data_IF_035323344614
#
_entry.id   IF_035323344614
#
_cell.length_a   1.000
_cell.length_b   1.000
_cell.length_c   1.000
_cell.angle_alpha   90.00
_cell.angle_beta   90.00
_cell.angle_gamma   90.00
#
_symmetry.space_group_name_H-M   'P 1'
#
loop_
_entity.id
_entity.type
_entity.pdbx_description
1 polymer ?
#
# COMPACT_ATOMS: atom_id res chain seq x y z
N UNK A 1 -37.76 -8.74 9.79
CA UNK A 1 -38.41 -8.65 10.48
C UNK A 1 -39.63 -9.41 9.71
N UNK A 2 -40.61 -10.40 10.10
CA UNK A 2 -41.30 -11.37 8.84
C UNK A 2 -42.23 -10.22 9.07
N UNK A 3 -43.05 -9.59 10.03
CA UNK A 3 -44.17 -8.66 10.04
C UNK A 3 -44.05 -7.87 8.60
N UNK A 4 -42.49 -7.19 9.06
CA UNK A 4 -42.58 -6.22 7.74
C UNK A 4 -42.51 -6.85 6.60
N UNK A 5 -42.09 -8.21 6.22
CA UNK A 5 -42.36 -8.62 4.91
C UNK A 5 -43.48 -8.80 4.42
N UNK A 6 -44.02 -9.98 5.25
CA UNK A 6 -45.91 -9.68 5.19
C UNK A 6 -46.54 -8.50 4.47
N UNK A 7 -46.48 -7.64 5.32
CA UNK A 7 -47.38 -6.17 5.63
C UNK A 7 -46.64 -5.37 3.96
N UNK A 8 -45.44 -5.60 3.89
CA UNK A 8 -45.25 -5.52 2.46
C UNK A 8 -44.97 -5.98 1.20
N UNK A 9 -44.94 -7.21 1.16
CA UNK A 9 -44.98 -7.56 0.41
C UNK A 9 -43.27 -7.78 -0.38
N UNK A 10 -42.63 -7.52 0.10
CA UNK A 10 -41.21 -7.16 -0.48
C UNK A 10 -40.28 -8.00 0.26
N UNK A 11 -39.22 -8.85 0.14
CA UNK A 11 -38.36 -9.73 0.25
C UNK A 11 -37.38 -8.72 1.53
N UNK A 12 -37.13 -8.86 2.68
CA UNK A 12 -35.75 -7.96 3.59
C UNK A 12 -34.45 -9.26 3.62
N UNK A 13 -33.56 -8.46 3.57
CA UNK A 13 -32.26 -9.01 4.09
C UNK A 13 -32.06 -8.65 5.99
N UNK A 14 -30.85 -9.71 6.40
CA UNK A 14 -30.70 -9.29 7.45
C UNK A 14 -29.23 -10.01 7.60
N UNK A 15 -28.73 -8.95 8.40
CA UNK A 15 -27.04 -10.00 8.90
C UNK A 15 -27.10 -10.43 10.85
N UNK A 16 -26.86 -11.63 11.23
CA UNK A 16 -26.67 -12.01 12.62
C UNK A 16 -25.63 -12.88 12.70
N UNK A 17 -25.11 -12.17 13.90
CA UNK A 17 -24.04 -13.03 14.83
C UNK A 17 -24.46 -13.87 15.69
N UNK A 18 -24.54 -15.35 15.56
CA UNK A 18 -24.69 -16.42 16.50
C UNK A 18 -23.62 -17.07 16.59
N UNK A 19 -23.84 -17.06 18.55
CA UNK A 19 -22.69 -17.85 19.10
C UNK A 19 -22.99 -18.99 19.84
N UNK A 20 -22.37 -20.24 19.24
CA UNK A 20 -22.60 -21.17 19.65
C UNK A 20 -21.23 -22.06 20.33
N UNK A 21 -20.82 -22.73 21.40
CA UNK A 21 -19.69 -23.20 21.79
C UNK A 21 -18.60 -22.51 21.87
N UNK A 22 -19.00 -20.99 21.85
CA UNK A 22 -17.88 -20.35 22.08
C UNK A 22 -17.52 -19.50 20.93
N UNK A 23 -17.83 -20.36 19.75
CA UNK A 23 -17.56 -19.72 18.38
C UNK A 23 -18.70 -18.79 17.33
N UNK A 24 -18.39 -17.56 17.31
CA UNK A 24 -19.04 -16.52 16.79
C UNK A 24 -19.45 -17.39 14.88
N UNK A 25 -20.97 -17.42 14.67
CA UNK A 25 -20.65 -17.16 12.94
C UNK A 25 -21.23 -16.40 12.77
N UNK A 26 -21.35 -15.96 11.58
CA UNK A 26 -21.58 -14.75 10.40
C UNK A 26 -22.66 -15.19 10.08
N UNK A 27 -24.19 -15.15 9.99
CA UNK A 27 -25.60 -15.47 9.14
C UNK A 27 -25.47 -14.54 8.44
N UNK A 28 -26.27 -14.16 6.78
CA UNK A 28 -26.78 -13.70 6.13
C UNK A 28 -28.17 -14.22 6.46
N UNK A 29 -29.56 -13.71 6.10
CA UNK A 29 -30.94 -14.00 6.52
C UNK A 29 -31.13 -13.11 4.69
N UNK A 30 -31.83 -13.91 4.07
CA UNK A 30 -33.21 -13.34 3.29
C UNK A 30 -34.20 -14.02 3.13
N UNK A 31 -35.39 -13.24 3.58
CA UNK A 31 -36.86 -13.56 3.89
C UNK A 31 -37.40 -12.82 2.36
N UNK A 32 -38.45 -13.62 2.01
CA UNK A 32 -39.11 -13.59 0.35
C UNK A 32 -40.43 -14.31 0.95
N UNK A 33 -41.31 -13.10 0.63
CA UNK A 33 -43.01 -13.39 1.11
C UNK A 33 -43.35 -14.16 -0.32
N UNK A 34 -44.07 -15.88 0.22
CA UNK A 34 -44.38 -16.89 -0.95
C UNK A 34 -46.00 -16.45 -1.21
N UNK A 35 -46.60 -16.18 0.01
CA UNK A 35 -47.74 -15.69 -0.07
C UNK A 35 -48.30 -14.87 1.21
N UNK A 36 -49.59 -14.87 1.80
CA UNK A 36 -49.93 -13.87 2.89
C UNK A 36 -49.64 -14.81 4.21
N UNK A 37 -49.39 -16.06 4.62
CA UNK A 37 -49.40 -16.94 5.50
C UNK A 37 -47.56 -17.53 5.59
N UNK A 38 -46.80 -18.03 4.49
CA UNK A 38 -45.81 -18.43 4.53
C UNK A 38 -44.57 -17.90 3.69
N UNK A 39 -43.16 -17.62 4.23
CA UNK A 39 -42.58 -16.70 3.45
C UNK A 39 -41.13 -18.10 2.99
N UNK A 40 -40.51 -18.01 2.22
CA UNK A 40 -39.13 -18.13 2.30
C UNK A 40 -37.93 -18.03 3.22
N UNK A 41 -37.58 -18.11 3.62
CA UNK A 41 -35.80 -17.53 4.58
C UNK A 41 -34.78 -18.91 3.99
N UNK A 42 -33.92 -17.59 3.33
CA UNK A 42 -32.70 -18.36 2.93
C UNK A 42 -31.66 -17.60 3.84
N UNK A 43 -31.10 -18.65 4.82
CA UNK A 43 -29.93 -18.39 5.96
C UNK A 43 -28.56 -18.99 5.23
N UNK A 44 -27.15 -18.13 4.92
CA UNK A 44 -26.06 -18.46 4.33
C UNK A 44 -25.53 -17.85 5.37
N UNK A 45 -24.33 -19.04 5.80
CA UNK A 45 -23.24 -18.68 6.90
C UNK A 45 -22.30 -17.63 5.17
N UNK A 46 -21.34 -16.29 5.85
CA UNK A 46 -21.02 -15.91 5.81
C UNK A 46 -19.60 -15.40 6.68
N UNK A 47 -19.47 -16.29 6.87
CA UNK A 47 -18.15 -16.29 8.66
C UNK A 47 -17.17 -16.03 8.05
N UNK A 48 -16.43 -16.80 7.32
CA UNK A 48 -15.42 -16.67 6.11
C UNK A 48 -14.92 -15.53 5.59
N UNK A 49 -16.40 -15.19 4.47
CA UNK A 49 -16.40 -13.90 3.64
C UNK A 49 -16.05 -12.70 4.36
N UNK A 50 -16.84 -12.50 5.93
CA UNK A 50 -16.77 -11.20 6.43
C UNK A 50 -15.40 -11.45 7.19
N UNK A 51 -14.35 -12.44 7.22
CA UNK A 51 -13.57 -12.21 8.05
C UNK A 51 -12.20 -11.99 7.11
N UNK A 52 -12.56 -12.29 6.07
CA UNK A 52 -11.57 -12.13 5.00
C UNK A 52 -11.63 -11.03 4.54
N UNK A 53 -13.21 -10.54 4.35
CA UNK A 53 -12.94 -9.11 4.00
C UNK A 53 -12.64 -8.11 5.40
N UNK A 54 -12.51 -8.42 6.11
CA UNK A 54 -11.98 -7.47 7.38
C UNK A 54 -10.17 -7.67 7.58
N UNK A 55 -9.63 -8.81 7.31
CA UNK A 55 -8.51 -8.75 6.85
C UNK A 55 -7.89 -8.05 5.72
N UNK A 56 -8.50 -8.25 4.63
CA UNK A 56 -8.32 -7.07 3.35
C UNK A 56 -8.35 -5.20 4.24
N UNK A 57 -9.65 -5.12 4.84
CA UNK A 57 -9.34 -3.94 5.19
C UNK A 57 -8.81 -3.14 6.85
N UNK A 58 -7.92 -4.65 7.13
CA UNK A 58 -6.99 -4.40 8.21
C UNK A 58 -5.55 -3.82 7.32
N UNK A 59 -5.13 -4.62 6.04
CA UNK A 59 -3.86 -4.32 5.64
C UNK A 59 -4.10 -3.27 4.72
N UNK A 60 -5.34 -3.05 4.06
CA UNK A 60 -5.57 -1.48 3.23
C UNK A 60 -5.13 -0.40 4.70
N UNK A 61 -5.72 -0.61 5.61
CA UNK A 61 -5.41 0.24 7.02
C UNK A 61 -4.17 0.66 6.94
N UNK A 62 -3.22 -1.00 7.58
CA UNK A 62 -1.86 -0.58 7.63
C UNK A 62 -1.24 -0.02 5.90
N UNK A 63 -1.29 -0.35 5.34
CA UNK A 63 -0.57 0.69 3.85
C UNK A 63 -0.96 1.96 3.93
N UNK A 64 -2.05 2.53 4.69
CA UNK A 64 -2.55 3.68 4.57
C UNK A 64 -1.67 4.65 5.47
N UNK A 65 -1.39 3.72 6.56
CA UNK A 65 -0.98 4.54 7.94
C UNK A 65 0.44 4.65 8.45
N UNK A 66 1.41 3.46 7.15
CA UNK A 66 2.42 3.95 7.59
C UNK A 66 2.95 5.25 7.09
N UNK A 67 4.64 5.69 7.29
CA UNK A 67 5.03 7.19 6.58
C UNK A 67 5.79 6.22 5.20
N UNK A 68 5.88 5.45 4.91
CA UNK A 68 6.13 4.88 3.70
C UNK A 68 5.19 5.08 2.24
N UNK A 69 6.22 5.65 1.25
CA UNK A 69 4.97 5.35 0.04
C UNK A 69 4.93 4.45 -0.61
N UNK A 70 4.23 3.11 -0.79
CA UNK A 70 3.68 1.88 -1.36
C UNK A 70 2.79 2.12 -2.86
N UNK A 71 3.78 1.65 -3.86
CA UNK A 71 2.96 2.49 -5.04
C UNK A 71 2.97 0.60 -5.69
N UNK A 72 2.49 0.30 -7.01
CA UNK A 72 2.76 -0.46 -7.59
C UNK A 72 2.49 0.10 -9.23
N UNK A 73 2.80 -1.05 -9.98
CA UNK A 73 2.46 -0.86 -11.71
C UNK A 73 2.71 -1.66 -12.06
N UNK A 74 2.04 -1.95 -13.34
CA UNK A 74 2.43 -3.02 -14.36
C UNK A 74 3.68 -2.78 -15.23
N UNK A 75 4.20 -3.77 -16.05
CA UNK A 75 5.32 -3.70 -16.41
C UNK A 75 6.08 -2.36 -17.59
N UNK A 76 4.61 -1.96 -17.66
CA UNK A 76 4.87 -0.81 -18.76
C UNK A 76 4.58 0.54 -17.96
N UNK A 77 4.93 0.45 -16.47
CA UNK A 77 4.59 1.39 -16.03
C UNK A 77 3.52 2.10 -15.50
N UNK A 78 2.10 1.50 -16.02
CA UNK A 78 1.02 1.95 -15.59
C UNK A 78 0.56 1.77 -14.54
N UNK A 79 0.13 2.47 -13.55
CA UNK A 79 0.10 2.80 -12.37
C UNK A 79 -1.01 1.97 -11.66
N UNK A 80 -1.10 0.90 -10.70
CA UNK A 80 -2.33 -0.27 -10.68
C UNK A 80 -2.25 0.28 -8.71
N UNK A 81 -2.01 0.71 -8.05
CA UNK A 81 -1.99 0.76 -6.89
C UNK A 81 -0.96 1.92 -6.06
N UNK A 82 -1.62 3.04 -5.18
CA UNK A 82 -0.51 3.97 -4.53
C UNK A 82 -1.40 4.37 -3.07
N UNK A 83 -0.62 4.17 -1.92
CA UNK A 83 -1.47 4.28 -0.65
C UNK A 83 -1.70 5.69 -0.63
N UNK A 84 -2.13 5.73 0.79
CA UNK A 84 -2.21 7.36 0.77
C UNK A 84 -1.07 8.35 1.24
N UNK A 85 0.08 8.03 1.44
CA UNK A 85 1.45 8.58 1.39
C UNK A 85 1.73 9.08 0.34
N UNK A 86 1.42 7.97 -0.86
CA UNK A 86 1.95 8.34 -2.29
C UNK A 86 0.97 9.47 -2.83
N UNK A 87 -0.67 9.17 -2.76
CA UNK A 87 -1.04 9.92 -3.15
C UNK A 87 -1.20 11.44 -2.92
N UNK A 88 -1.08 11.74 -2.09
CA UNK A 88 -0.98 13.21 -0.98
C UNK A 88 0.45 13.76 -1.11
N UNK A 89 1.60 13.29 -1.23
CA UNK A 89 2.65 14.24 -1.66
C UNK A 89 2.90 13.99 -3.20
N UNK A 90 2.17 13.44 -4.12
CA UNK A 90 2.38 13.45 -5.66
C UNK A 90 1.06 14.42 -6.18
N UNK A 91 0.19 15.05 -5.24
CA UNK A 91 -1.19 15.31 -5.47
C UNK A 91 -1.31 14.28 -7.01
N UNK A 92 -2.02 12.88 -6.37
CA UNK A 92 -2.83 12.64 -7.26
C UNK A 92 -4.14 11.57 -6.88
N UNK A 93 -5.31 12.40 -7.42
CA UNK A 93 -6.76 11.88 -7.22
C UNK A 93 -7.21 11.36 -8.53
N UNK A 94 -8.20 10.52 -8.22
CA UNK A 94 -8.78 9.60 -9.35
C UNK A 94 -8.13 8.02 -9.49
N UNK A 95 -8.38 8.19 -10.91
CA UNK A 95 -8.32 7.30 -11.64
C UNK A 95 -6.28 6.48 -11.74
N UNK A 96 -6.09 6.15 -10.90
CA UNK A 96 -4.10 5.88 -11.11
C UNK A 96 -3.86 5.56 -12.46
N UNK A 97 -4.56 4.71 -13.41
CA UNK A 97 -4.81 4.06 -14.60
C UNK A 97 -4.17 4.98 -16.06
N UNK A 98 -4.35 6.28 -15.37
CA UNK A 98 -4.08 7.50 -16.12
C UNK A 98 -2.71 7.79 -16.20
N UNK A 99 -2.27 7.55 -15.35
CA UNK A 99 -0.57 7.55 -14.46
C UNK A 99 0.16 6.68 -15.09
N UNK A 100 1.60 7.08 -15.49
CA UNK A 100 2.77 6.11 -15.81
C UNK A 100 3.53 6.65 -14.72
N UNK A 101 4.53 5.43 -14.05
CA UNK A 101 5.22 5.39 -12.62
C UNK A 101 6.52 6.51 -12.72
N UNK A 102 6.71 6.87 -14.18
CA UNK A 102 7.73 7.81 -14.49
C UNK A 102 7.22 9.53 -14.29
N UNK A 103 5.91 9.01 -14.72
CA UNK A 103 5.61 10.76 -14.42
C UNK A 103 5.79 11.76 -12.85
N UNK A 104 5.97 10.50 -12.54
CA UNK A 104 6.15 10.92 -10.63
C UNK A 104 7.96 11.51 -10.65
N UNK A 105 8.37 11.20 -11.54
CA UNK A 105 9.83 10.80 -11.29
C UNK A 105 10.20 12.64 -11.74
N UNK A 106 11.44 13.15 -10.90
CA UNK A 106 11.42 14.62 -11.25
C UNK A 106 12.80 15.11 -12.41
N UNK A 107 13.05 14.27 -13.02
CA UNK A 107 14.16 14.19 -14.69
C UNK A 107 13.62 13.60 -15.76
N UNK A 108 14.02 14.23 -16.58
CA UNK A 108 13.87 13.78 -17.98
C UNK A 108 14.01 12.51 -18.68
N UNK A 109 14.09 11.68 -19.35
CA UNK A 109 13.86 10.70 -19.77
C UNK A 109 13.86 9.37 -19.29
N UNK A 110 12.81 9.56 -18.23
CA UNK A 110 11.97 8.60 -17.42
C UNK A 110 11.81 7.42 -17.92
N UNK A 111 10.91 7.01 -19.05
CA UNK A 111 10.99 5.75 -20.37
C UNK A 111 12.07 4.87 -20.32
N UNK A 112 13.24 5.74 -20.35
CA UNK A 112 14.48 4.90 -20.76
C UNK A 112 15.04 4.33 -19.33
N UNK A 113 14.83 5.47 -18.57
CA UNK A 113 15.14 5.04 -16.90
C UNK A 113 14.28 3.85 -16.57
N UNK A 114 13.12 3.96 -16.75
CA UNK A 114 11.62 2.48 -16.46
C UNK A 114 12.52 1.73 -16.87
N UNK A 115 12.86 1.32 -18.53
CA UNK A 115 13.34 -0.04 -18.78
C UNK A 115 14.69 -0.54 -18.15
N UNK A 116 15.70 0.60 -17.74
CA UNK A 116 17.04 0.02 -17.60
C UNK A 116 16.91 -0.56 -16.11
N UNK A 117 15.72 0.57 -15.01
CA UNK A 117 15.45 0.20 -13.66
C UNK A 117 14.87 -1.35 -13.68
N UNK A 118 14.23 -1.97 -14.21
CA UNK A 118 13.32 -3.20 -14.88
C UNK A 118 14.33 -4.39 -15.15
N UNK A 119 15.37 -4.04 -15.94
CA UNK A 119 16.47 -4.63 -16.48
C UNK A 119 17.29 -5.12 -14.63
N UNK A 120 17.42 -3.94 -13.81
CA UNK A 120 18.29 -3.87 -12.74
C UNK A 120 17.61 -5.14 -11.59
N UNK A 121 16.04 -4.69 -11.80
CA UNK A 121 15.30 -5.52 -10.67
C UNK A 121 15.87 -7.22 -11.06
N UNK A 122 15.52 -7.38 -12.67
CA UNK A 122 15.37 -8.84 -13.03
C UNK A 122 16.57 -9.27 -12.50
N UNK A 123 18.00 -9.04 -12.84
CA UNK A 123 19.62 -9.28 -12.81
C UNK A 123 19.53 -9.49 -10.91
N UNK A 124 18.92 -8.88 -10.41
CA UNK A 124 18.77 -8.50 -8.91
C UNK A 124 17.95 -9.60 -8.22
N UNK A 125 17.67 -10.78 -8.91
CA UNK A 125 16.31 -11.69 -8.64
C UNK A 125 15.25 -11.35 -8.08
N UNK A 126 14.43 -10.23 -8.90
CA UNK A 126 13.38 -9.76 -8.64
C UNK A 126 13.01 -8.55 -7.90
N UNK A 127 14.28 -8.63 -6.66
CA UNK A 127 14.45 -6.77 -6.04
C UNK A 127 15.53 -5.97 -6.12
N UNK A 128 15.35 -4.91 -6.30
CA UNK A 128 16.66 -4.02 -5.93
C UNK A 128 16.59 -2.62 -5.15
N UNK A 129 17.42 -2.58 -4.74
CA UNK A 129 17.49 -1.71 -3.33
C UNK A 129 18.12 -0.59 -3.73
N UNK A 130 17.63 0.84 -3.71
CA UNK A 130 18.83 2.01 -4.34
C UNK A 130 18.27 3.12 -3.59
N UNK A 131 19.20 4.00 -3.32
CA UNK A 131 19.18 5.63 -2.58
C UNK A 131 18.83 6.63 -4.02
N UNK A 132 18.12 7.10 -3.98
CA UNK A 132 17.59 8.31 -5.02
C UNK A 132 18.00 9.42 -4.11
N UNK A 133 18.83 10.48 -5.04
CA UNK A 133 18.50 11.87 -3.94
C UNK A 133 18.45 13.43 -5.08
N UNK A 134 17.48 14.00 -4.64
CA UNK A 134 16.65 15.08 -5.33
C UNK A 134 16.54 16.40 -4.93
N UNK A 135 16.38 17.18 -5.72
CA UNK A 135 16.15 18.53 -4.68
C UNK A 135 14.53 18.37 -5.03
N UNK A 136 14.10 18.88 -3.98
CA UNK A 136 12.49 19.32 -3.81
C UNK A 136 12.01 20.51 -4.45
N UNK A 137 10.45 21.04 -4.59
CA UNK A 137 10.32 21.91 -5.03
C UNK A 137 10.59 23.11 -4.22
N UNK A 138 11.03 23.34 -3.35
CA UNK A 138 11.85 24.21 -2.12
C UNK A 138 13.35 24.34 -2.43
N UNK A 139 13.76 23.24 -2.79
CA UNK A 139 15.54 23.71 -3.62
C UNK A 139 16.13 23.03 -2.61
N UNK A 140 15.69 22.26 -1.54
CA UNK A 140 16.37 20.78 -0.33
C UNK A 140 16.86 19.49 -1.19
N UNK A 141 17.88 18.87 -0.66
CA UNK A 141 18.25 17.95 -1.56
C UNK A 141 17.61 17.05 -0.27
N UNK A 142 16.99 16.15 -0.97
CA UNK A 142 16.16 14.83 -0.23
C UNK A 142 16.74 13.88 -0.61
N UNK A 143 16.62 12.44 0.13
CA UNK A 143 17.00 11.22 -0.23
C UNK A 143 16.01 10.04 0.40
N UNK A 144 16.17 9.47 -0.95
CA UNK A 144 14.88 8.43 -0.50
C UNK A 144 15.79 6.84 -0.74
N UNK A 145 15.62 6.58 0.17
CA UNK A 145 15.61 4.70 -0.06
C UNK A 145 14.35 4.13 -0.39
N UNK A 146 15.10 3.37 -1.47
CA UNK A 146 13.91 2.79 -2.23
C UNK A 146 13.90 1.54 -2.88
N UNK A 147 12.97 0.62 -2.17
CA UNK A 147 13.12 -1.29 -2.78
C UNK A 147 12.08 -1.38 -3.57
N UNK A 148 12.59 -2.00 -4.75
CA UNK A 148 10.96 -2.52 -5.99
C UNK A 148 11.36 -3.99 -6.03
N UNK A 149 10.06 -4.98 -6.23
CA UNK A 149 10.06 -5.83 -6.53
C UNK A 149 9.19 -5.99 -7.78
N UNK A 150 9.95 -7.43 -8.97
CA UNK A 150 8.50 -7.82 -9.44
C UNK A 150 7.92 -8.92 -8.67
N UNK A 151 6.92 -9.49 -9.09
CA UNK A 151 5.78 -10.19 -7.83
C UNK A 151 4.86 -10.46 -8.93
N UNK A 152 4.81 -11.85 -8.95
CA UNK A 152 3.53 -12.29 -10.00
C UNK A 152 2.24 -12.78 -9.72
N UNK A 153 1.72 -11.80 -10.26
CA UNK A 153 -0.09 -12.08 -10.08
C UNK A 153 -0.53 -13.21 -11.09
N UNK A 154 -0.84 -13.82 -9.80
CA UNK A 154 -1.80 -15.21 -10.15
C UNK A 154 -2.75 -15.06 -10.38
N UNK A 155 -3.88 -14.29 -10.41
CA UNK A 155 -4.93 -13.86 -10.66
C UNK A 155 -5.21 -13.42 -12.15
N UNK A 156 -4.07 -12.65 -12.56
CA UNK A 156 -4.04 -11.66 -13.68
C UNK A 156 -3.04 -12.15 -14.48
N UNK A 157 -2.47 -13.69 -14.39
CA UNK A 157 -1.30 -13.88 -15.42
C UNK A 157 0.20 -12.93 -15.46
N UNK A 158 -0.07 -12.66 -14.60
CA UNK A 158 1.43 -11.51 -15.02
C UNK A 158 1.85 -10.61 -14.10
N UNK A 159 3.27 -10.08 -14.36
CA UNK A 159 3.96 -9.49 -13.27
C UNK A 159 3.81 -8.34 -13.09
N UNK A 160 3.78 -7.85 -11.46
CA UNK A 160 3.73 -6.34 -11.23
C UNK A 160 5.03 -5.71 -10.59
N UNK A 161 5.17 -4.83 -10.58
CA UNK A 161 6.24 -4.02 -10.02
C UNK A 161 5.43 -3.29 -8.64
N UNK A 162 5.96 -3.47 -7.65
CA UNK A 162 6.17 -2.80 -6.66
C UNK A 162 7.05 -2.08 -6.03
N UNK A 163 7.11 -0.85 -5.36
CA UNK A 163 7.94 0.05 -4.88
C UNK A 163 7.77 0.50 -3.31
N UNK A 164 8.53 0.59 -2.76
CA UNK A 164 8.88 1.03 -1.29
C UNK A 164 9.63 1.86 -1.32
N UNK A 165 8.94 3.10 -1.02
CA UNK A 165 9.92 4.47 -0.78
C UNK A 165 9.88 4.92 0.52
N UNK A 166 11.12 5.51 1.34
CA UNK A 166 10.86 5.92 2.38
C UNK A 166 12.14 7.28 2.74
N UNK A 167 11.48 7.78 3.11
CA UNK A 167 12.68 9.08 2.72
C UNK A 167 13.66 9.10 4.28
N UNK A 168 14.61 9.36 3.79
CA UNK A 168 16.13 9.06 5.09
C UNK A 168 16.89 10.27 4.96
N UNK A 169 16.06 11.18 4.18
CA UNK A 169 16.96 12.94 4.09
C UNK A 169 17.44 13.30 6.07
N UNK A 170 16.36 12.67 7.32
CA UNK A 170 16.99 13.30 8.31
C UNK A 170 18.41 12.17 8.65
N UNK A 171 18.09 11.03 8.61
CA UNK A 171 18.89 10.14 9.21
C UNK A 171 20.57 10.13 8.26
N UNK A 172 20.15 11.00 7.18
CA UNK A 172 21.31 11.14 6.46
C UNK A 172 22.01 12.67 6.71
N UNK A 173 21.48 13.22 7.22
CA UNK A 173 21.63 14.85 8.10
C UNK A 173 22.22 14.10 8.83
N UNK A 174 21.93 13.66 9.68
CA UNK A 174 22.45 13.27 11.42
C UNK A 174 23.59 12.55 11.54
N UNK A 175 23.82 10.96 10.35
CA UNK A 175 24.59 10.43 10.03
C UNK A 175 26.08 11.28 9.24
N UNK A 176 26.12 12.18 8.94
CA UNK A 176 26.93 13.37 8.31
C UNK A 176 27.42 14.29 9.15
N UNK A 177 26.61 14.89 9.98
CA UNK A 177 26.91 15.68 11.19
C UNK A 177 27.49 14.57 12.47
N UNK A 178 27.50 13.54 12.54
CA UNK A 178 28.25 12.56 13.52
C UNK A 178 29.55 12.46 12.92
N UNK A 179 29.48 12.40 11.31
CA UNK A 179 30.93 12.36 10.79
C UNK A 179 31.73 13.67 10.82
N UNK A 180 31.31 14.25 10.59
CA UNK A 180 31.78 15.68 10.54
C UNK A 180 32.27 16.00 11.99
N UNK A 181 31.98 15.76 12.96
CA UNK A 181 31.54 16.20 14.55
C UNK A 181 32.83 15.07 14.97
N UNK A 182 33.60 13.65 14.59
CA UNK A 182 34.24 12.81 14.32
C UNK A 182 35.54 12.88 13.79
N UNK A 183 35.69 13.91 12.76
CA UNK A 183 36.92 14.10 12.34
C UNK A 183 37.20 15.27 12.80
N UNK A 184 36.24 16.54 13.14
CA UNK A 184 36.41 17.66 14.25
C UNK A 184 37.60 17.07 15.20
N UNK A 185 37.03 16.08 16.06
CA UNK A 185 37.76 15.83 17.35
C UNK A 185 38.97 14.77 17.20
N UNK A 186 39.39 13.93 16.08
CA UNK A 186 40.21 13.31 15.61
C UNK A 186 41.38 14.34 15.25
N UNK A 187 41.14 15.64 14.48
CA UNK A 187 41.69 16.39 14.06
C UNK A 187 42.19 17.44 15.74
N UNK A 188 41.28 17.62 16.62
CA UNK A 188 42.25 18.12 17.63
C UNK A 188 42.47 17.50 18.58
N UNK A 189 42.43 15.99 18.89
CA UNK A 189 42.94 15.67 19.34
C UNK A 189 44.58 14.79 18.94
N UNK A 190 44.47 15.18 17.64
CA UNK A 190 46.04 14.79 16.97
C UNK A 190 46.74 15.95 16.83
N UNK A 191 46.29 17.35 17.33
CA UNK A 191 46.74 18.65 17.38
C UNK A 191 47.15 18.72 19.07
N UNK A 192 46.85 18.18 19.61
CA UNK A 192 46.83 18.09 21.70
C UNK A 192 48.57 18.13 21.84
N UNK A 193 49.15 19.18 22.04
CA UNK A 193 50.72 18.87 22.53
C UNK A 193 50.83 18.08 23.58
N UNK A 194 51.56 16.44 23.39
CA UNK A 194 51.57 15.70 24.91
C UNK A 194 52.83 16.44 25.59
N UNK A 195 52.38 17.07 26.53
CA UNK A 195 53.63 17.06 27.60
C UNK A 195 54.09 16.60 28.63
#
# INVERSE_FOLDING_TARGET
>A
NLDNVFATGCGSSSHHDITLDGRTRNYENRIFPLDGEHALCICRDITEAEAAKHELEMVKYALNNVDEEIYACSLDGTMEYANEQFRVRHDVEGDLSQHKVYDFWSYEGSRLQWEARLAKIRRDNGSHKYTVRFKNEQGRIVAWDIVAYIIYDYFQEREIVWFFGRDVTQRIEHENKVKEMNSILECILNNIPVY
#
